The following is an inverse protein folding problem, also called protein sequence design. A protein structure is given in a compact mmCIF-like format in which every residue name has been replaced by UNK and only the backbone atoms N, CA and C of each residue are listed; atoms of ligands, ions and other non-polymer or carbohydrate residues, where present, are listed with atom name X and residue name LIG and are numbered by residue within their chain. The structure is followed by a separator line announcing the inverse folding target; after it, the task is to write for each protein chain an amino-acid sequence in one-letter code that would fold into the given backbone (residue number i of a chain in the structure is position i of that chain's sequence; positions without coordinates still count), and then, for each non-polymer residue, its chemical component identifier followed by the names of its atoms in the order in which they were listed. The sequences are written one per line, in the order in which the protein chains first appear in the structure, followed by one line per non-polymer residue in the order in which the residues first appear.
data_IF_380042996647
#
_entry.id   IF_380042996647
#
_cell.length_a   1.000
_cell.length_b   1.000
_cell.length_c   1.000
_cell.angle_alpha   90.00
_cell.angle_beta   90.00
_cell.angle_gamma   90.00
#
_symmetry.space_group_name_H-M   'P 1'
#
loop_
_entity.id
_entity.type
_entity.pdbx_description
1 polymer ?
#
# COMPACT_ATOMS: atom_id res chain seq x y z
N UNK A 1 -22.43 -25.60 18.50
CA UNK A 1 -22.16 -25.45 17.10
C UNK A 1 -20.53 -24.91 17.32
N UNK A 2 -19.36 -25.47 16.37
CA UNK A 2 -18.24 -25.11 16.90
C UNK A 2 -17.62 -24.50 16.08
N UNK A 3 -18.53 -23.34 15.31
CA UNK A 3 -18.00 -22.85 13.44
C UNK A 3 -17.00 -22.14 13.72
N UNK A 4 -16.91 -21.85 14.62
CA UNK A 4 -15.80 -20.08 15.44
C UNK A 4 -14.04 -21.15 15.03
N UNK A 5 -14.41 -22.25 15.98
CA UNK A 5 -13.39 -22.96 16.31
C UNK A 5 -12.56 -23.21 14.96
N UNK A 6 -13.48 -24.28 14.27
CA UNK A 6 -13.27 -24.75 13.39
C UNK A 6 -12.44 -23.22 11.99
N UNK A 7 -12.87 -22.31 11.66
CA UNK A 7 -12.48 -21.20 11.28
C UNK A 7 -10.91 -20.46 11.38
N UNK A 8 -10.95 -20.37 12.67
CA UNK A 8 -9.80 -20.30 13.18
C UNK A 8 -8.76 -21.65 12.77
N UNK A 9 -8.98 -22.48 13.17
CA UNK A 9 -8.11 -23.73 12.59
C UNK A 9 -8.27 -23.69 10.66
N UNK A 10 -9.20 -23.31 10.18
CA UNK A 10 -8.29 -23.54 8.83
C UNK A 10 -8.02 -22.00 8.63
N UNK A 11 -7.95 -20.82 8.98
CA UNK A 11 -6.90 -19.73 8.47
C UNK A 11 -5.82 -19.94 9.36
N UNK A 12 -5.48 -20.69 10.54
CA UNK A 12 -4.06 -21.24 10.99
C UNK A 12 -3.40 -22.29 9.85
N UNK A 13 -4.46 -22.94 9.15
CA UNK A 13 -3.55 -23.88 7.72
C UNK A 13 -3.43 -23.21 6.82
N UNK A 14 -4.16 -22.13 6.73
CA UNK A 14 -3.91 -21.39 5.22
C UNK A 14 -2.63 -20.38 5.38
N UNK A 15 -2.87 -20.17 6.73
CA UNK A 15 -1.42 -19.05 6.82
C UNK A 15 0.07 -20.09 7.01
N UNK A 16 -0.13 -20.76 7.60
CA UNK A 16 1.35 -22.39 7.64
C UNK A 16 1.60 -22.87 6.20
N UNK A 17 0.45 -22.85 4.85
CA UNK A 17 0.57 -22.85 3.28
C UNK A 17 1.28 -21.98 2.86
N UNK A 18 1.04 -20.46 3.54
CA UNK A 18 1.57 -19.39 2.96
C UNK A 18 0.46 -18.67 2.35
N UNK A 19 -0.73 -18.78 2.46
CA UNK A 19 -1.95 -18.48 1.87
C UNK A 19 -2.04 -17.24 2.12
N UNK A 20 -1.36 -15.82 1.46
CA UNK A 20 -1.19 -14.28 1.67
C UNK A 20 -3.44 -14.34 1.67
N UNK A 21 -3.67 -13.22 3.22
CA UNK A 21 -5.05 -12.97 3.02
C UNK A 21 -4.94 -11.63 2.59
N UNK A 22 -6.42 -11.38 2.21
CA UNK A 22 -6.43 -10.15 2.40
C UNK A 22 -6.64 -9.17 0.57
N UNK A 23 -6.64 -8.23 0.32
CA UNK A 23 -6.45 -7.45 -1.28
C UNK A 23 -5.34 -7.68 -1.21
N UNK A 24 -4.77 -8.23 -3.04
CA UNK A 24 -3.79 -7.54 -3.07
C UNK A 24 -3.04 -6.20 -3.10
N UNK A 25 -1.79 -6.12 -2.91
CA UNK A 25 -1.09 -4.65 -2.86
C UNK A 25 -1.54 -4.64 -3.90
N UNK A 26 -1.96 -3.09 -4.74
CA UNK A 26 -1.24 -2.53 -6.10
C UNK A 26 -0.19 -2.13 -6.10
N UNK A 27 0.70 -2.75 -6.72
CA UNK A 27 1.83 -1.89 -7.45
C UNK A 27 2.00 -0.68 -7.67
N UNK A 28 3.32 0.00 -7.16
CA UNK A 28 3.62 1.95 -7.30
C UNK A 28 3.92 1.86 -8.87
N UNK A 29 3.28 2.83 -9.64
CA UNK A 29 3.07 3.42 -10.59
C UNK A 29 5.20 3.48 -10.88
N UNK A 30 5.77 3.07 -12.14
CA UNK A 30 6.95 3.90 -12.47
C UNK A 30 7.18 4.94 -11.77
N UNK A 31 6.27 6.10 -12.34
CA UNK A 31 6.46 7.59 -12.37
C UNK A 31 6.51 8.14 -10.89
N UNK A 32 6.01 7.08 -9.79
CA UNK A 32 5.35 6.99 -8.28
C UNK A 32 6.76 7.82 -7.71
N UNK A 33 8.27 7.60 -7.99
CA UNK A 33 9.20 7.79 -6.92
C UNK A 33 9.72 9.58 -7.97
N UNK A 34 9.27 9.55 -9.14
CA UNK A 34 9.57 11.16 -9.59
C UNK A 34 8.45 11.90 -9.47
N UNK A 35 7.35 11.66 -9.01
CA UNK A 35 5.99 12.68 -9.01
C UNK A 35 6.32 12.61 -7.04
N UNK A 36 6.60 11.68 -6.16
CA UNK A 36 7.24 11.68 -4.88
C UNK A 36 8.34 13.03 -4.65
N UNK A 37 9.05 13.38 -5.08
CA UNK A 37 10.29 13.89 -5.29
C UNK A 37 9.49 15.32 -5.77
N UNK A 38 8.81 15.59 -6.36
CA UNK A 38 8.50 16.96 -7.35
C UNK A 38 7.24 17.23 -6.06
N UNK A 39 6.69 16.32 -5.68
CA UNK A 39 5.07 16.67 -4.83
C UNK A 39 6.11 17.47 -3.08
N UNK A 40 7.34 16.16 -2.64
CA UNK A 40 8.17 16.95 -1.61
C UNK A 40 8.86 17.66 -1.69
N UNK A 41 9.27 18.13 -3.02
CA UNK A 41 9.73 19.57 -3.79
C UNK A 41 9.16 21.03 -4.08
N UNK A 42 7.66 20.41 -3.10
CA UNK A 42 6.65 21.73 -3.51
C UNK A 42 6.76 22.41 -4.92
N UNK A 43 6.49 21.49 -5.80
CA UNK A 43 6.43 21.71 -7.38
C UNK A 43 5.20 21.53 -8.29
N UNK A 44 4.66 20.68 -7.46
CA UNK A 44 3.42 20.11 -7.91
C UNK A 44 2.47 19.66 -6.17
N UNK A 45 1.31 19.69 -6.75
CA UNK A 45 0.32 19.75 -5.39
C UNK A 45 0.13 18.34 -5.16
N UNK A 46 -0.43 17.87 -3.86
CA UNK A 46 -1.10 16.59 -3.84
C UNK A 46 -1.62 15.81 -4.53
N UNK A 47 -3.11 17.02 -5.36
CA UNK A 47 -3.88 16.79 -6.17
C UNK A 47 -2.94 16.13 -7.51
N UNK A 48 -2.45 16.89 -7.90
CA UNK A 48 -1.88 16.80 -9.28
C UNK A 48 -1.14 15.48 -9.21
N UNK A 49 -0.27 15.45 -8.01
CA UNK A 49 0.64 14.29 -8.04
C UNK A 49 -0.43 13.02 -7.72
N UNK A 50 -1.09 13.05 -7.34
CA UNK A 50 -2.43 12.14 -7.60
C UNK A 50 -2.79 11.24 -8.99
N UNK A 51 -3.45 12.27 -9.56
CA UNK A 51 -3.95 12.68 -10.84
C UNK A 51 -2.72 11.95 -11.93
N UNK A 52 -1.73 12.31 -11.42
CA UNK A 52 -0.34 12.21 -12.50
C UNK A 52 0.03 10.58 -12.02
N UNK A 53 -0.23 9.88 -10.87
CA UNK A 53 -0.68 8.73 -10.19
C UNK A 53 -1.66 7.64 -10.90
N UNK A 54 -3.20 8.50 -11.28
CA UNK A 54 -3.96 7.72 -12.00
C UNK A 54 -4.85 7.03 -10.46
N UNK A 55 -4.16 7.61 -9.29
CA UNK A 55 -4.87 7.47 -7.82
C UNK A 55 -5.59 7.95 -6.71
N UNK A 56 -6.52 7.59 -5.91
CA UNK A 56 -7.00 8.76 -5.46
C UNK A 56 -6.00 9.82 -4.54
N UNK A 57 -6.20 10.60 -3.95
CA UNK A 57 -5.34 11.43 -3.06
C UNK A 57 -5.33 10.50 -1.81
N UNK A 58 -5.95 10.39 -1.39
CA UNK A 58 -5.69 9.50 -0.15
C UNK A 58 -4.82 8.30 -0.04
N UNK A 59 -4.78 7.39 -1.23
CA UNK A 59 -4.01 5.91 -1.64
C UNK A 59 -2.62 6.98 -1.45
N UNK A 60 -2.79 8.09 -2.47
CA UNK A 60 -1.12 8.61 -2.79
C UNK A 60 -0.32 8.99 -1.69
N UNK A 61 -1.55 9.73 -0.63
CA UNK A 61 -0.54 10.06 0.57
C UNK A 61 -0.15 9.18 1.07
N UNK A 62 -1.09 8.14 1.63
CA UNK A 62 -0.25 6.71 2.41
C UNK A 62 0.74 6.00 1.82
N UNK A 63 0.65 5.83 0.32
CA UNK A 63 2.03 5.11 -0.68
C UNK A 63 2.89 6.35 -0.25
N UNK A 64 2.90 7.23 -0.13
CA UNK A 64 3.88 8.36 0.02
C UNK A 64 4.59 8.16 1.48
N UNK A 65 4.07 7.96 2.20
CA UNK A 65 4.14 7.97 3.63
C UNK A 65 4.75 6.67 4.08
N UNK A 66 4.21 5.14 3.36
CA UNK A 66 4.70 4.39 3.41
C UNK A 66 6.00 3.93 2.56
N UNK A 67 6.38 4.58 1.47
CA UNK A 67 7.20 5.20 1.00
C UNK A 67 8.75 5.87 1.64
N UNK A 68 8.76 6.58 2.33
CA UNK A 68 9.52 7.11 3.47
C UNK A 68 9.54 6.76 4.49
N UNK A 69 8.83 5.71 5.17
CA UNK A 69 9.20 4.50 6.44
C UNK A 69 10.00 3.97 5.65
N UNK A 70 10.02 3.34 4.37
CA UNK A 70 10.72 2.21 3.98
C UNK A 70 12.63 3.13 3.69
N UNK A 71 12.11 4.33 3.05
CA UNK A 71 13.51 4.88 2.75
C UNK A 71 14.19 5.14 4.24
N UNK A 72 13.32 5.36 5.54
CA UNK A 72 14.05 6.04 6.19
C UNK A 72 14.99 5.01 7.61
N UNK A 73 13.82 3.63 7.30
CA UNK A 73 14.83 2.20 7.57
C UNK A 73 15.93 1.79 7.23
N UNK A 74 16.19 2.35 6.48
CA UNK A 74 17.47 1.99 5.42
C UNK A 74 18.53 2.98 5.83
#
# INVERSE_FOLDING_TARGET
TNIRQRQAEGIKAAKARGIRFGRPEIPYPDNFKKIHQDWRGKKITLQQAADACGMPVGTFYGKARRFEDAVLRK
#
